data_IF_226993734365
#
_entry.id   IF_226993734365
#
_cell.length_a   1.000
_cell.length_b   1.000
_cell.length_c   1.000
_cell.angle_alpha   90.00
_cell.angle_beta   90.00
_cell.angle_gamma   90.00
#
_symmetry.space_group_name_H-M   'P 1'
#
loop_
_entity.id
_entity.type
_entity.pdbx_description
1 polymer ?
#
# COMPACT_ATOMS: atom_id res chain seq x y z
N UNK A 1 13.17 -16.60 -2.14
CA UNK A 1 11.57 -16.22 -1.41
C UNK A 1 11.07 -17.28 -1.03
N UNK A 2 10.87 -16.77 0.30
CA UNK A 2 10.23 -17.57 1.09
C UNK A 2 8.33 -18.02 1.00
N UNK A 3 8.30 -19.01 0.71
CA UNK A 3 6.83 -19.29 -0.03
C UNK A 3 5.74 -19.15 1.12
N UNK A 4 4.71 -18.52 1.29
CA UNK A 4 3.46 -19.05 2.19
C UNK A 4 2.40 -19.13 1.41
N UNK A 5 1.62 -20.56 1.85
CA UNK A 5 0.77 -20.86 0.95
C UNK A 5 -0.56 -19.96 1.75
N UNK A 6 -1.44 -19.44 0.45
CA UNK A 6 -2.56 -18.96 0.46
C UNK A 6 -3.71 -19.74 1.22
N UNK A 7 -4.29 -19.21 2.14
CA UNK A 7 -5.10 -20.92 2.73
C UNK A 7 -6.88 -20.02 1.89
N UNK A 8 -7.37 -21.59 1.89
CA UNK A 8 -8.91 -21.50 1.54
C UNK A 8 -9.64 -20.10 1.70
N UNK A 9 -9.49 -19.91 2.87
CA UNK A 9 -10.60 -18.58 4.05
C UNK A 9 -9.73 -17.77 3.63
N UNK A 10 -8.47 -17.33 3.07
CA UNK A 10 -7.97 -15.75 2.97
C UNK A 10 -8.17 -15.41 1.31
N UNK A 11 -8.48 -16.79 0.42
CA UNK A 11 -8.35 -16.78 -1.01
C UNK A 11 -9.99 -16.15 -1.25
N UNK A 12 -11.10 -16.98 -0.36
CA UNK A 12 -12.20 -16.47 -0.17
C UNK A 12 -12.58 -15.13 0.38
N UNK A 13 -11.99 -14.60 1.54
CA UNK A 13 -12.25 -13.12 2.16
C UNK A 13 -11.35 -12.32 1.08
N UNK A 14 -10.73 -12.43 0.20
CA UNK A 14 -9.79 -11.73 -0.57
C UNK A 14 -11.01 -11.48 -1.67
N UNK A 15 -11.55 -12.61 -2.40
CA UNK A 15 -12.37 -12.64 -3.36
C UNK A 15 -14.00 -12.06 -3.12
N UNK A 16 -14.29 -12.00 -1.53
CA UNK A 16 -15.17 -11.55 -0.93
C UNK A 16 -15.40 -9.65 -1.15
N UNK A 17 -14.32 -9.75 -0.28
CA UNK A 17 -13.93 -8.18 0.26
C UNK A 17 -13.26 -7.05 -0.52
N UNK A 18 -11.85 -8.14 -1.44
CA UNK A 18 -11.05 -6.91 -2.56
C UNK A 18 -10.25 -6.85 -1.80
N UNK A 19 -9.84 -7.44 -0.58
CA UNK A 19 -8.24 -6.84 0.05
C UNK A 19 -8.04 -8.16 1.20
N UNK A 20 -6.51 -8.19 1.54
CA UNK A 20 -6.39 -9.57 2.60
C UNK A 20 -5.36 -8.49 3.29
N UNK A 21 -5.20 -8.80 4.57
CA UNK A 21 -4.58 -8.29 5.71
C UNK A 21 -3.50 -9.35 6.17
N UNK A 22 -2.62 -8.78 5.86
CA UNK A 22 -1.27 -10.32 6.55
C UNK A 22 -0.74 -10.08 7.67
N UNK A 23 -0.77 -10.30 9.07
CA UNK A 23 -0.19 -9.86 10.03
C UNK A 23 1.22 -10.53 10.10
N UNK A 24 2.17 -9.94 10.77
CA UNK A 24 3.12 -10.27 11.09
C UNK A 24 4.31 -10.60 9.49
N UNK A 25 4.00 -10.40 8.13
CA UNK A 25 4.46 -10.58 7.12
C UNK A 25 5.99 -10.48 7.08
N UNK A 26 6.50 -9.16 8.33
CA UNK A 26 8.28 -8.72 8.24
C UNK A 26 8.14 -8.61 9.83
N UNK A 27 9.54 -9.14 10.01
CA UNK A 27 9.76 -8.88 11.73
C UNK A 27 10.40 -7.61 11.67
N UNK A 28 10.70 -7.11 13.25
CA UNK A 28 11.00 -6.32 13.21
C UNK A 28 12.47 -5.99 12.96
N UNK A 29 13.36 -6.74 12.95
CA UNK A 29 14.82 -6.06 12.01
C UNK A 29 14.27 -5.72 10.89
N UNK A 30 13.44 -6.56 9.87
CA UNK A 30 13.16 -5.50 8.76
C UNK A 30 12.96 -4.56 8.53
N UNK A 31 11.63 -4.96 9.60
CA UNK A 31 10.56 -3.32 9.73
C UNK A 31 12.08 -2.35 10.00
N UNK A 32 12.60 -2.15 10.79
CA UNK A 32 13.54 -1.23 11.11
C UNK A 32 14.54 -0.97 10.40
N UNK A 33 15.21 -1.94 9.13
CA UNK A 33 15.53 -1.62 8.37
C UNK A 33 15.08 -0.68 7.04
N UNK A 34 13.68 -0.86 6.99
CA UNK A 34 13.11 -0.52 6.19
C UNK A 34 12.65 1.09 6.55
N UNK A 35 11.99 1.46 8.03
CA UNK A 35 11.91 2.78 8.40
C UNK A 35 13.04 3.83 7.75
N UNK A 36 14.72 3.11 8.07
CA UNK A 36 15.84 3.53 8.09
C UNK A 36 16.10 4.16 6.54
N UNK A 37 15.69 2.93 5.43
CA UNK A 37 15.81 3.09 4.02
C UNK A 37 15.05 4.23 3.72
N UNK A 38 13.33 3.98 4.09
CA UNK A 38 12.88 5.54 4.00
C UNK A 38 12.83 6.75 4.16
N UNK A 39 13.70 6.63 5.34
CA UNK A 39 13.72 8.09 5.82
C UNK A 39 15.09 8.91 5.48
N UNK A 40 15.88 8.38 5.13
CA UNK A 40 17.23 8.31 4.09
C UNK A 40 16.23 8.97 2.69
N UNK A 41 15.70 8.42 2.34
CA UNK A 41 15.24 8.33 0.94
C UNK A 41 14.77 10.15 1.17
N UNK A 42 13.66 10.30 2.15
CA UNK A 42 12.50 11.43 2.48
C UNK A 42 13.17 12.13 2.76
N UNK A 43 14.74 12.32 3.46
CA UNK A 43 15.63 13.44 3.74
C UNK A 43 16.13 13.76 2.37
N UNK A 44 16.09 13.61 1.19
CA UNK A 44 16.29 13.85 -0.25
C UNK A 44 15.29 14.53 -0.82
N UNK A 45 13.85 13.72 -0.46
CA UNK A 45 12.96 13.69 -1.56
C UNK A 45 11.96 15.64 -1.04
N UNK A 46 12.67 16.22 -0.18
CA UNK A 46 12.06 17.38 0.37
C UNK A 46 11.20 17.50 1.33
N UNK A 47 10.35 18.69 1.71
CA UNK A 47 9.89 19.13 2.85
C UNK A 47 8.51 17.90 2.73
N UNK A 48 7.79 17.68 3.79
CA UNK A 48 6.75 16.69 3.80
C UNK A 48 5.88 18.05 4.05
N UNK A 49 4.70 17.90 3.61
CA UNK A 49 3.41 19.03 3.16
C UNK A 49 2.51 18.79 3.93
N UNK A 50 2.24 19.38 4.97
CA UNK A 50 1.09 19.38 6.35
C UNK A 50 1.06 17.93 7.28
N UNK A 51 0.35 16.71 6.80
CA UNK A 51 0.23 15.52 7.83
C UNK A 51 0.80 14.27 6.58
N UNK A 52 0.88 14.77 5.75
CA UNK A 52 1.03 13.41 4.32
C UNK A 52 2.46 13.88 3.66
N UNK A 53 2.87 12.75 2.70
CA UNK A 53 4.00 12.90 1.68
C UNK A 53 3.74 11.36 1.01
N UNK A 54 3.47 11.61 -0.21
CA UNK A 54 3.50 10.19 -1.34
C UNK A 54 4.55 10.65 -2.34
N UNK A 55 5.47 9.60 -2.63
CA UNK A 55 6.79 9.75 -3.21
C UNK A 55 6.48 8.75 -3.63
N UNK A 56 7.05 8.95 -5.53
CA UNK A 56 7.55 7.55 -5.88
C UNK A 56 8.86 7.39 -5.76
N UNK A 57 9.37 6.28 -5.06
CA UNK A 57 11.07 5.48 -3.98
C UNK A 57 11.43 4.57 -5.27
N UNK A 58 12.73 5.13 -6.09
CA UNK A 58 13.55 4.36 -6.72
C UNK A 58 14.02 3.06 -5.51
N UNK A 59 13.19 1.53 -6.10
CA UNK A 59 13.95 0.48 -5.41
C UNK A 59 15.69 0.03 -5.64
N UNK A 60 15.82 0.59 -6.93
CA UNK A 60 17.20 1.06 -6.69
C UNK A 60 17.72 1.81 -5.55
N UNK A 61 17.38 2.55 -4.78
CA UNK A 61 17.85 3.32 -3.81
C UNK A 61 18.57 2.57 -2.84
N UNK A 62 18.26 1.12 -2.34
CA UNK A 62 18.26 0.74 -1.14
C UNK A 62 18.35 -1.16 -2.02
N UNK A 63 19.36 -1.90 -1.71
CA UNK A 63 18.95 -3.25 -2.08
C UNK A 63 17.91 -4.06 -1.38
N UNK A 64 17.24 -3.77 -0.39
CA UNK A 64 16.39 -4.04 0.70
C UNK A 64 15.10 -3.81 0.01
N UNK A 65 14.74 -2.48 -1.06
CA UNK A 65 13.25 -2.68 -1.61
C UNK A 65 13.48 -3.53 -2.86
N UNK A 66 14.49 -3.38 -3.22
CA UNK A 66 14.25 -4.73 -4.42
C UNK A 66 14.25 -5.95 -3.92
N UNK A 67 15.07 -6.25 -2.94
CA UNK A 67 14.35 -7.65 -2.15
C UNK A 67 13.28 -7.56 -1.72
N UNK A 68 12.42 -6.59 -1.10
CA UNK A 68 10.89 -6.77 -0.75
C UNK A 68 10.16 -6.91 -1.73
N UNK A 69 10.36 -5.96 -3.31
CA UNK A 69 9.56 -6.37 -4.01
C UNK A 69 9.32 -7.36 -4.84
N UNK A 70 10.83 -8.27 -4.87
CA UNK A 70 10.86 -9.61 -5.44
C UNK A 70 11.00 -10.69 -4.42
N UNK A 71 11.16 -10.84 -3.43
CA UNK A 71 11.30 -11.53 -3.02
C UNK A 71 10.81 -12.06 -1.09
N UNK A 72 10.32 -11.10 -0.55
CA UNK A 72 9.21 -11.22 0.23
C UNK A 72 7.99 -12.21 -0.33
N UNK A 73 7.97 -12.69 1.54
CA UNK A 73 6.26 -13.52 1.12
C UNK A 73 5.20 -12.54 0.55
N UNK A 74 4.85 -11.75 0.63
CA UNK A 74 4.04 -10.74 -0.23
C UNK A 74 3.96 -11.28 -1.48
N UNK A 75 4.60 -11.52 -2.29
CA UNK A 75 4.85 -11.57 -3.59
C UNK A 75 4.67 -12.99 -4.04
N UNK A 76 4.74 -14.10 -3.00
CA UNK A 76 4.17 -15.47 -3.25
C UNK A 76 2.81 -15.44 -3.34
N UNK A 77 1.99 -14.33 -2.16
CA UNK A 77 0.45 -14.23 -2.24
C UNK A 77 -0.03 -13.85 -3.54
N UNK A 78 0.71 -12.54 -3.96
CA UNK A 78 0.04 -11.70 -5.22
C UNK A 78 -0.01 -12.93 -6.39
N UNK A 79 1.22 -13.80 -6.63
CA UNK A 79 1.37 -14.83 -7.28
C UNK A 79 0.19 -15.99 -7.62
N UNK A 80 -0.19 -16.10 -6.37
CA UNK A 80 -1.12 -17.39 -6.00
C UNK A 80 -2.76 -16.46 -6.46
N UNK A 81 -3.38 -14.95 -5.85
CA UNK A 81 -3.96 -14.48 -6.05
C UNK A 81 -4.17 -13.59 -7.37
N UNK A 82 -2.85 -13.51 -8.27
CA UNK A 82 -3.11 -13.57 -9.71
C UNK A 82 -2.58 -14.19 -10.77
N UNK A 83 -1.24 -14.09 -11.03
CA UNK A 83 -0.71 -15.47 -11.53
C UNK A 83 0.88 -15.87 -11.47
N UNK A 84 1.40 -16.21 -12.11
CA UNK A 84 3.09 -16.38 -11.71
C UNK A 84 3.96 -15.52 -13.02
N UNK A 85 2.72 -14.77 -13.68
CA UNK A 85 3.20 -13.53 -14.67
C UNK A 85 2.79 -12.24 -13.87
N UNK A 86 3.70 -12.18 -13.16
CA UNK A 86 3.36 -10.00 -12.61
C UNK A 86 4.21 -9.42 -12.96
N UNK A 87 4.14 -7.94 -12.92
CA UNK A 87 4.77 -7.21 -13.22
C UNK A 87 4.71 -5.91 -11.88
N UNK A 88 5.93 -5.46 -11.75
CA UNK A 88 5.89 -4.59 -10.87
C UNK A 88 5.68 -2.80 -11.59
N UNK A 89 4.55 -2.40 -11.21
CA UNK A 89 4.73 -1.00 -12.08
C UNK A 89 5.10 0.14 -11.34
N UNK A 90 4.97 0.18 -10.14
CA UNK A 90 5.30 1.06 -9.32
C UNK A 90 5.60 0.99 -7.90
N UNK A 91 6.76 1.97 -6.93
CA UNK A 91 6.85 1.52 -5.48
C UNK A 91 6.82 2.77 -5.38
N UNK A 92 6.03 3.27 -3.88
CA UNK A 92 5.84 4.55 -3.24
C UNK A 92 6.13 4.61 -1.94
N UNK A 93 6.97 5.34 -1.21
CA UNK A 93 6.87 5.32 0.22
C UNK A 93 5.99 6.74 0.55
N UNK A 94 5.39 6.38 1.40
CA UNK A 94 3.85 6.81 2.24
C UNK A 94 4.08 7.05 3.51
N UNK A 95 4.54 8.50 3.94
CA UNK A 95 4.70 8.95 5.38
C UNK A 95 3.29 9.29 5.35
N UNK A 96 2.98 9.25 7.20
CA UNK A 96 1.72 9.86 7.74
C UNK A 96 1.74 10.64 8.96
N UNK A 97 1.40 11.36 8.87
CA UNK A 97 1.13 12.04 10.59
C UNK A 97 -0.25 12.18 11.46
N UNK A 98 -0.17 11.91 12.59
CA UNK A 98 -1.85 12.27 12.74
C UNK A 98 -2.05 13.91 12.81
N UNK A 99 -3.32 13.45 12.53
CA UNK A 99 -4.38 14.90 12.12
C UNK A 99 -4.62 15.32 13.21
N UNK A 100 -4.79 16.88 13.50
CA UNK A 100 -5.73 17.53 14.40
C UNK A 100 -7.19 17.25 13.80
N UNK A 101 -8.40 16.96 14.76
CA UNK A 101 -9.46 17.19 14.64
C UNK A 101 -10.05 18.41 13.96
N UNK A 102 -10.23 18.51 13.28
CA UNK A 102 -11.14 19.88 12.64
C UNK A 102 -12.16 19.92 11.90
N UNK A 103 -12.99 21.18 11.92
CA UNK A 103 -14.19 21.40 11.70
C UNK A 103 -14.13 21.86 9.96
N UNK A 104 -12.94 22.35 9.41
CA UNK A 104 -13.01 22.27 8.01
C UNK A 104 -12.55 21.37 7.40
N UNK A 105 -12.39 21.39 6.32
CA UNK A 105 -11.39 20.66 5.42
C UNK A 105 -10.03 20.47 5.51
N UNK A 106 -9.46 19.41 5.86
CA UNK A 106 -7.99 19.52 5.98
C UNK A 106 -7.59 19.23 4.61
N UNK A 107 -7.06 20.03 3.09
CA UNK A 107 -6.56 19.47 2.04
C UNK A 107 -4.97 19.34 2.55
N UNK A 108 -4.31 17.60 2.52
CA UNK A 108 -3.37 17.30 2.99
C UNK A 108 -2.55 17.50 1.93
N UNK A 109 -2.54 17.97 0.90
CA UNK A 109 -1.38 18.14 -0.06
C UNK A 109 -1.56 19.55 0.04
N UNK A 110 -2.21 20.63 0.70
CA UNK A 110 -1.89 22.08 0.67
C UNK A 110 -2.70 22.68 -1.17
N UNK A 111 -2.71 21.99 -1.38
CA UNK A 111 -3.14 22.64 -3.05
C UNK A 111 -4.76 22.41 -2.87
N UNK A 112 -5.50 22.41 -2.33
CA UNK A 112 -7.34 22.95 -2.64
C UNK A 112 -7.86 21.66 -3.06
N UNK A 113 -7.22 20.69 -3.22
CA UNK A 113 -7.90 19.41 -3.94
C UNK A 113 -7.84 18.03 -2.79
N UNK A 114 -9.21 17.24 -2.85
CA UNK A 114 -9.41 16.49 -2.77
C UNK A 114 -9.54 15.54 -2.86
N UNK A 115 -7.86 15.00 -2.86
CA UNK A 115 -7.64 13.60 -4.26
C UNK A 115 -7.71 12.41 -3.40
N UNK A 116 -8.09 12.61 -2.38
CA UNK A 116 -7.22 11.42 -1.31
C UNK A 116 -8.57 11.24 -0.55
N UNK A 117 -9.78 11.21 -0.87
CA UNK A 117 -11.15 10.99 -0.54
C UNK A 117 -11.32 9.34 -1.24
N UNK A 118 -12.64 8.74 -0.95
CA UNK A 118 -12.79 7.72 -1.68
C UNK A 118 -12.53 7.57 -3.02
N UNK A 119 -11.54 6.10 -3.67
CA UNK A 119 -10.97 6.22 -4.91
C UNK A 119 -10.79 4.76 -5.64
N UNK A 120 -10.73 4.66 -6.46
CA UNK A 120 -9.86 3.17 -6.72
C UNK A 120 -8.67 3.92 -7.48
N UNK A 121 -7.77 2.63 -7.16
CA UNK A 121 -5.91 2.76 -7.95
C UNK A 121 -5.79 2.69 -9.19
N UNK A 122 -7.40 2.16 -9.70
CA UNK A 122 -7.03 1.49 -11.21
C UNK A 122 -8.94 1.62 -11.42
N UNK A 123 -8.95 3.25 -12.23
CA UNK A 123 -10.99 2.78 -12.58
C UNK A 123 -10.76 3.01 -14.17
N UNK A 124 -9.92 2.63 -15.20
CA UNK A 124 -9.62 3.39 -16.63
C UNK A 124 -10.67 2.37 -17.22
N UNK A 125 -11.05 1.14 -16.57
CA UNK A 125 -11.70 0.31 -17.46
C UNK A 125 -13.22 0.38 -17.18
N UNK A 126 -13.98 0.23 -18.49
CA UNK A 126 -15.28 0.22 -18.66
C UNK A 126 -15.88 -0.91 -17.48
N UNK A 127 -17.24 -0.27 -17.18
CA UNK A 127 -17.80 -0.66 -16.36
C UNK A 127 -17.96 -2.55 -15.73
N UNK A 128 -17.73 -2.73 -17.41
CA UNK A 128 -18.45 -4.09 -17.84
C UNK A 128 -17.39 -5.00 -18.40
N UNK A 129 -15.75 -4.45 -17.84
CA UNK A 129 -14.99 -5.22 -18.76
C UNK A 129 -14.76 -7.16 -17.55
N UNK A 130 -14.12 -7.48 -18.36
CA UNK A 130 -14.33 -9.04 -17.86
C UNK A 130 -12.88 -8.97 -16.90
N UNK A 131 -12.13 -8.31 -16.74
CA UNK A 131 -10.81 -8.29 -15.84
C UNK A 131 -10.71 -7.00 -14.85
N UNK A 132 -11.76 -6.33 -14.90
CA UNK A 132 -12.00 -5.43 -14.01
C UNK A 132 -11.93 -6.01 -12.40
N UNK A 133 -11.19 -5.53 -11.51
CA UNK A 133 -10.80 -6.09 -10.59
C UNK A 133 -9.78 -7.15 -10.33
N UNK A 134 -8.93 -7.85 -11.27
CA UNK A 134 -8.32 -8.55 -11.54
C UNK A 134 -7.21 -8.56 -12.36
N UNK A 135 -7.17 -6.92 -12.41
CA UNK A 135 -5.26 -6.47 -13.64
C UNK A 135 -4.59 -6.55 -12.52
N UNK A 136 -4.54 -5.77 -11.54
CA UNK A 136 -3.57 -5.51 -10.16
C UNK A 136 -4.06 -5.25 -8.86
N UNK A 137 -2.91 -5.80 -8.37
CA UNK A 137 -2.97 -5.69 -6.52
C UNK A 137 -1.76 -4.50 -6.11
N UNK A 138 -2.19 -4.28 -5.04
CA UNK A 138 -1.33 -3.00 -4.78
C UNK A 138 -1.29 -3.77 -3.32
N UNK A 139 0.19 -3.84 -2.52
CA UNK A 139 0.63 -4.24 -1.63
C UNK A 139 1.25 -3.27 -0.94
N UNK A 140 0.48 -2.82 0.76
CA UNK A 140 1.13 -1.99 1.01
C UNK A 140 1.75 -3.00 2.51
N UNK A 141 3.07 -2.11 2.78
CA UNK A 141 3.39 -2.88 4.15
C UNK A 141 3.14 -1.41 5.17
N UNK A 142 3.05 -1.97 6.95
CA UNK A 142 2.71 -1.14 7.62
C UNK A 142 3.97 -1.13 8.56
N UNK A 143 4.76 -0.07 8.39
CA UNK A 143 6.30 0.11 9.08
C UNK A 143 6.12 0.27 10.22
N UNK A 144 5.04 1.34 10.43
CA UNK A 144 4.77 2.09 11.86
C UNK A 144 3.68 1.63 12.48
N UNK A 145 3.47 1.39 14.00
CA UNK A 145 1.93 1.17 14.69
C UNK A 145 0.75 2.50 14.30
N UNK A 146 -0.09 2.28 14.07
CA UNK A 146 -1.35 3.55 14.00
C UNK A 146 -2.06 3.95 15.26
N UNK A 147 -0.90 3.87 16.22
CA UNK A 147 -1.23 3.83 17.58
C UNK A 147 -1.92 5.36 18.46
N UNK A 148 -2.30 6.70 17.36
CA UNK A 148 -2.85 7.69 18.09
C UNK A 148 -4.21 7.53 17.07
N UNK A 149 -5.25 8.32 17.46
CA UNK A 149 -6.60 8.78 16.31
C UNK A 149 -6.23 9.69 15.20
N UNK A 150 -6.84 9.30 14.34
CA UNK A 150 -6.25 9.80 13.04
C UNK A 150 -4.60 9.85 12.73
N UNK A 151 -4.20 8.41 12.96
CA UNK A 151 -2.96 8.13 12.45
C UNK A 151 -3.00 7.92 10.52
N UNK A 152 -4.59 8.02 10.01
CA UNK A 152 -4.11 8.38 8.48
C UNK A 152 -4.05 6.77 8.14
N UNK A 153 -4.32 5.27 9.32
CA UNK A 153 -4.99 4.00 8.24
C UNK A 153 -5.40 4.14 6.97
N UNK A 154 -5.26 3.27 5.92
CA UNK A 154 -6.10 3.38 4.56
C UNK A 154 -7.42 2.36 5.23
N UNK A 155 -8.71 3.55 4.76
CA UNK A 155 -9.99 2.51 4.47
C UNK A 155 -10.49 2.03 3.62
N UNK A 156 -11.09 0.86 3.96
CA UNK A 156 -11.14 -0.38 2.81
C UNK A 156 -12.38 -0.27 2.39
N UNK A 157 -13.67 -0.22 1.76
CA UNK A 157 -14.52 -0.90 1.57
C UNK A 157 -14.80 -1.71 1.05
N UNK A 158 -15.27 -3.16 1.60
CA UNK A 158 -15.60 -4.39 1.79
C UNK A 158 -16.25 -4.70 -0.12
N UNK A 159 -15.95 -5.23 -1.15
CA UNK A 159 -16.39 -5.49 -1.97
C UNK A 159 -16.69 -4.52 -2.91
N UNK A 160 -15.96 -3.27 -2.77
CA UNK A 160 -16.50 -2.35 -3.74
C UNK A 160 -15.31 -2.54 -5.01
N UNK A 161 -14.76 -3.52 -5.12
CA UNK A 161 -13.91 -4.26 -6.95
C UNK A 161 -15.30 -4.89 -7.13
N UNK A 162 -15.86 -4.99 -7.26
CA UNK A 162 -17.25 -5.92 -7.75
C UNK A 162 -18.24 -4.67 -8.45
N UNK A 163 -18.12 -3.42 -8.39
CA UNK A 163 -18.79 -2.69 -8.92
C UNK A 163 -18.09 -1.90 -9.93
#
# INVERSE_FOLDING_TARGET
MDFIPLSRQDRIFFEENGYLVVPGLLDAEAIARFIAVGDRFMETAGPVHNFYANRYIDLLHDDALVALATQSPAVSLVMQLLSPDIHLMRANAIYKHPQLLSREPVYPDGDGRSFRNWHRDLNNFAPNNPIRGTVAVRVGYCLTDFSQTNSGITLLVPGSHKL
#
